data_IF_514726436217
#
_entry.id   IF_514726436217
#
_cell.length_a   1.000
_cell.length_b   1.000
_cell.length_c   1.000
_cell.angle_alpha   90.00
_cell.angle_beta   90.00
_cell.angle_gamma   90.00
#
_symmetry.space_group_name_H-M   'P 1'
#
loop_
_entity.id
_entity.type
_entity.pdbx_description
1 polymer ?
#
# COMPACT_ATOMS: atom_id res chain seq x y z
N UNK A 1 -11.95 -30.68 19.15
CA UNK A 1 -11.16 -29.89 19.25
C UNK A 1 -10.05 -30.11 18.34
N UNK A 2 -9.53 -31.26 17.79
CA UNK A 2 -8.40 -30.94 16.85
C UNK A 2 -8.71 -30.93 15.37
N UNK A 3 -10.06 -31.81 15.31
CA UNK A 3 -10.55 -31.83 13.96
C UNK A 3 -11.18 -30.40 13.58
N UNK A 4 -11.80 -29.66 15.01
CA UNK A 4 -12.80 -28.39 14.85
C UNK A 4 -11.81 -27.82 14.40
N UNK A 5 -10.22 -27.36 14.79
CA UNK A 5 -9.82 -26.40 14.27
C UNK A 5 -9.00 -27.11 12.83
N UNK A 6 -8.77 -27.84 12.57
CA UNK A 6 -8.44 -28.54 10.80
C UNK A 6 -9.78 -27.82 10.30
N UNK A 7 -11.22 -28.22 10.02
CA UNK A 7 -12.15 -27.71 9.74
C UNK A 7 -12.32 -26.46 9.43
N UNK A 8 -12.10 -25.44 10.74
CA UNK A 8 -12.11 -23.93 10.71
C UNK A 8 -11.27 -23.35 10.05
N UNK A 9 -10.24 -23.97 9.91
CA UNK A 9 -8.78 -23.93 9.36
C UNK A 9 -8.82 -23.72 7.90
N UNK A 10 -9.53 -24.75 7.09
CA UNK A 10 -9.83 -24.90 5.86
C UNK A 10 -10.70 -24.22 5.37
N UNK A 11 -11.89 -24.02 6.41
CA UNK A 11 -12.74 -23.14 6.33
C UNK A 11 -12.28 -21.33 5.96
N UNK A 12 -11.45 -21.13 6.31
CA UNK A 12 -10.61 -20.03 6.14
C UNK A 12 -9.98 -19.75 5.20
N UNK A 13 -8.87 -20.93 4.86
CA UNK A 13 -8.93 -20.85 3.27
C UNK A 13 -9.96 -20.72 2.07
N UNK A 14 -11.01 -21.29 2.46
CA UNK A 14 -11.90 -21.33 0.92
C UNK A 14 -12.62 -20.25 1.44
N UNK A 15 -12.79 -19.15 2.62
CA UNK A 15 -12.94 -17.63 2.26
C UNK A 15 -12.23 -16.55 2.05
N UNK A 16 -10.65 -17.17 1.90
CA UNK A 16 -9.87 -15.79 1.62
C UNK A 16 -9.83 -15.25 2.68
N UNK A 17 -10.31 -14.88 4.08
CA UNK A 17 -10.80 -13.67 4.77
C UNK A 17 -8.96 -14.05 6.16
N UNK A 18 -8.15 -12.91 5.80
CA UNK A 18 -7.40 -13.21 6.91
C UNK A 18 -6.88 -13.07 7.96
N UNK A 19 -8.74 -12.21 8.61
CA UNK A 19 -9.11 -12.47 9.75
C UNK A 19 -9.27 -13.85 10.71
N UNK A 20 -9.67 -14.82 9.50
CA UNK A 20 -10.17 -16.19 10.14
C UNK A 20 -9.23 -17.07 9.87
N UNK A 21 -7.64 -16.68 8.93
CA UNK A 21 -7.05 -17.40 8.61
C UNK A 21 -6.18 -17.19 9.96
N UNK A 22 -5.97 -15.96 10.01
CA UNK A 22 -4.86 -15.85 11.67
C UNK A 22 -5.43 -16.64 12.68
N UNK A 23 -6.80 -16.25 13.16
CA UNK A 23 -6.99 -17.29 14.16
C UNK A 23 -7.28 -18.41 14.15
N UNK A 24 -7.43 -19.22 12.79
CA UNK A 24 -6.98 -20.55 12.86
C UNK A 24 -5.89 -21.42 13.28
N UNK A 25 -4.62 -20.30 12.06
CA UNK A 25 -2.96 -20.10 12.64
C UNK A 25 -3.17 -20.25 13.87
N UNK A 26 -3.43 -18.99 14.71
CA UNK A 26 -3.22 -19.05 15.84
C UNK A 26 -3.48 -19.96 17.14
N UNK A 27 -4.75 -20.55 16.69
CA UNK A 27 -5.54 -22.08 17.43
C UNK A 27 -4.31 -23.16 17.18
N UNK A 28 -3.82 -23.24 16.03
CA UNK A 28 -3.15 -24.41 15.79
C UNK A 28 -1.81 -24.37 16.50
N UNK A 29 -1.18 -23.18 16.58
CA UNK A 29 0.04 -22.53 17.37
C UNK A 29 -0.53 -23.06 19.15
N UNK A 30 -1.38 -22.32 19.19
CA UNK A 30 -1.85 -22.82 20.86
C UNK A 30 -1.83 -24.38 21.18
N UNK A 31 -2.61 -25.22 20.41
CA UNK A 31 -2.76 -26.56 20.32
C UNK A 31 -1.48 -27.58 20.23
N UNK A 32 -0.27 -26.46 19.84
CA UNK A 32 1.17 -27.27 19.25
C UNK A 32 0.91 -28.40 18.27
N UNK A 33 0.42 -27.91 17.24
CA UNK A 33 -0.04 -28.95 16.04
C UNK A 33 1.16 -28.31 15.29
N UNK A 34 2.16 -28.50 15.48
CA UNK A 34 3.56 -28.07 14.45
C UNK A 34 3.10 -28.36 12.78
N UNK A 35 3.08 -29.85 12.78
CA UNK A 35 2.55 -30.39 11.44
C UNK A 35 1.54 -29.69 10.48
N UNK A 36 0.23 -29.37 11.12
CA UNK A 36 -0.82 -28.27 10.75
C UNK A 36 -0.91 -26.89 10.66
N UNK A 37 0.39 -26.06 11.43
CA UNK A 37 0.79 -25.11 11.21
C UNK A 37 2.03 -24.82 10.27
N UNK A 38 2.30 -25.90 9.83
CA UNK A 38 3.64 -25.92 8.78
C UNK A 38 2.77 -25.98 7.41
N UNK A 39 2.02 -27.05 7.71
CA UNK A 39 0.98 -27.26 6.37
C UNK A 39 0.36 -26.04 5.53
N UNK A 40 -0.60 -25.19 6.71
CA UNK A 40 -1.01 -24.09 7.13
C UNK A 40 -0.53 -22.87 6.50
N UNK A 41 0.56 -22.89 6.34
CA UNK A 41 1.77 -21.67 6.32
C UNK A 41 2.06 -22.05 5.02
N UNK A 42 2.41 -23.25 4.45
CA UNK A 42 2.46 -23.74 3.45
C UNK A 42 1.36 -23.21 2.04
N UNK A 43 0.00 -23.74 3.03
CA UNK A 43 -1.09 -22.99 1.58
C UNK A 43 -0.94 -21.73 1.61
N UNK A 44 -0.68 -20.75 2.77
CA UNK A 44 -0.81 -19.67 2.85
C UNK A 44 0.14 -19.01 2.18
N UNK A 45 1.50 -19.38 2.02
CA UNK A 45 2.23 -18.91 0.85
C UNK A 45 1.66 -19.37 -0.63
N UNK A 46 1.42 -20.50 -1.23
CA UNK A 46 0.52 -20.54 -2.30
C UNK A 46 -0.57 -19.38 -2.56
N UNK A 47 -1.31 -19.43 -1.90
CA UNK A 47 -2.22 -18.30 -2.07
C UNK A 47 -2.20 -17.05 -2.12
N UNK A 48 -0.54 -16.64 -1.44
CA UNK A 48 0.17 -15.38 -1.51
C UNK A 48 0.11 -14.87 -3.34
N UNK A 49 0.93 -16.19 -3.43
CA UNK A 49 1.50 -16.29 -4.66
C UNK A 49 1.25 -16.48 -6.18
N UNK A 50 -0.26 -16.91 -5.75
CA UNK A 50 -1.36 -16.29 -6.89
C UNK A 50 -2.00 -15.22 -7.12
N UNK A 51 -1.99 -15.11 -5.98
CA UNK A 51 -2.96 -13.65 -5.83
C UNK A 51 -1.81 -12.56 -6.22
N UNK A 52 -0.64 -12.88 -6.23
CA UNK A 52 0.53 -11.70 -6.67
C UNK A 52 0.52 -11.81 -8.25
N UNK A 53 0.39 -13.29 -8.48
CA UNK A 53 0.21 -13.79 -10.39
C UNK A 53 -0.66 -12.81 -10.50
N UNK A 54 -2.31 -13.13 -10.67
CA UNK A 54 -3.23 -12.28 -10.38
C UNK A 54 -3.25 -10.94 -10.55
N UNK A 55 -2.72 -10.30 -9.54
CA UNK A 55 -2.62 -9.03 -9.77
C UNK A 55 -1.49 -8.20 -10.44
N UNK A 56 -0.49 -9.14 -11.13
CA UNK A 56 0.28 -8.65 -12.22
C UNK A 56 -0.59 -8.53 -13.39
N UNK A 57 -1.72 -9.42 -13.53
CA UNK A 57 -2.56 -9.09 -15.00
C UNK A 57 -3.99 -8.43 -14.93
N UNK A 58 -3.75 -7.47 -13.40
CA UNK A 58 -4.89 -6.85 -13.43
C UNK A 58 -4.52 -5.35 -13.72
N UNK A 59 -5.20 -5.28 -14.85
CA UNK A 59 -5.02 -3.76 -15.45
C UNK A 59 -5.80 -2.85 -14.20
N UNK A 60 -6.93 -3.20 -13.80
CA UNK A 60 -7.53 -1.71 -13.02
C UNK A 60 -6.81 -1.61 -11.79
N UNK A 61 -6.58 -0.37 -12.30
CA UNK A 61 -5.89 0.49 -10.76
C UNK A 61 -6.22 0.24 -9.11
N UNK A 62 -8.02 0.23 -8.74
CA UNK A 62 -8.71 -0.09 -8.04
C UNK A 62 -8.79 -1.59 -7.64
N UNK A 63 -9.09 -2.13 -8.20
CA UNK A 63 -9.28 -3.47 -8.33
C UNK A 63 -7.79 -4.22 -7.64
N UNK A 64 -6.75 -3.86 -7.89
CA UNK A 64 -5.15 -4.33 -8.00
C UNK A 64 -4.49 -3.47 -6.61
N UNK A 65 -5.40 -2.41 -6.36
CA UNK A 65 -5.08 -2.01 -5.15
C UNK A 65 -6.44 -2.51 -3.68
N UNK A 66 -7.12 -2.73 -4.16
CA UNK A 66 -7.91 -3.64 -3.18
C UNK A 66 -7.34 -4.77 -2.91
N UNK A 67 -6.64 -5.66 -3.84
CA UNK A 67 -6.06 -7.23 -3.50
C UNK A 67 -4.52 -6.64 -3.27
N UNK A 68 -3.92 -5.80 -3.16
CA UNK A 68 -2.87 -5.30 -2.94
C UNK A 68 -3.16 -5.29 -1.25
N UNK A 69 -3.74 -4.44 -0.65
CA UNK A 69 -4.62 -4.38 0.74
C UNK A 69 -4.25 -5.91 1.39
N UNK A 70 -5.06 -7.01 0.77
CA UNK A 70 -5.39 -8.12 1.32
C UNK A 70 -4.11 -8.99 1.45
N UNK A 71 -3.18 -8.94 0.11
CA UNK A 71 -1.96 -9.60 0.24
C UNK A 71 -1.17 -8.65 1.33
N UNK A 72 -1.15 -7.40 1.81
CA UNK A 72 -0.49 -6.48 3.21
C UNK A 72 -0.72 -7.76 4.45
N UNK A 73 -1.87 -8.02 4.14
CA UNK A 73 -2.33 -8.91 5.72
C UNK A 73 -1.79 -9.90 5.54
N UNK A 74 -1.91 -10.59 4.69
CA UNK A 74 -1.56 -12.56 4.66
C UNK A 74 -0.16 -12.06 4.48
N UNK A 75 0.80 -11.11 3.99
CA UNK A 75 2.30 -10.95 4.32
C UNK A 75 2.74 -10.76 5.71
N UNK A 76 1.59 -10.07 6.68
CA UNK A 76 2.03 -9.55 7.84
C UNK A 76 1.93 -11.13 8.81
N UNK A 77 0.77 -11.66 8.61
CA UNK A 77 0.40 -13.21 8.87
C UNK A 77 1.96 -13.69 8.91
N UNK A 78 2.49 -14.13 7.49
CA UNK A 78 3.81 -15.03 7.34
C UNK A 78 4.65 -14.25 8.15
N UNK A 79 4.77 -13.19 8.08
CA UNK A 79 5.93 -12.37 9.26
C UNK A 79 5.80 -12.62 10.83
N UNK A 80 4.79 -12.65 10.81
CA UNK A 80 4.53 -13.12 12.59
C UNK A 80 4.88 -14.45 13.20
N UNK A 81 4.85 -15.56 12.10
CA UNK A 81 5.29 -16.71 11.93
C UNK A 81 6.71 -17.25 11.42
N UNK A 82 7.21 -15.98 11.36
CA UNK A 82 8.78 -16.42 11.18
C UNK A 82 8.83 -16.91 9.30
N UNK A 83 8.18 -16.43 8.71
CA UNK A 83 8.29 -17.00 7.05
C UNK A 83 9.97 -16.37 6.50
N UNK A 84 10.49 -17.01 5.79
CA UNK A 84 11.95 -16.50 5.27
C UNK A 84 11.86 -16.24 3.92
N UNK A 85 10.82 -15.74 3.29
CA UNK A 85 10.37 -15.33 2.15
C UNK A 85 9.56 -14.25 1.84
N UNK A 86 9.84 -13.27 3.28
CA UNK A 86 9.13 -12.14 3.42
C UNK A 86 9.94 -10.73 2.56
N UNK A 87 11.12 -11.47 2.21
CA UNK A 87 11.53 -10.24 1.54
C UNK A 87 11.18 -9.89 -0.05
N UNK A 88 10.96 -11.69 -0.45
CA UNK A 88 10.43 -11.70 -2.03
C UNK A 88 9.26 -11.35 -2.01
N UNK A 89 8.11 -11.40 -1.14
CA UNK A 89 6.87 -11.05 -1.16
C UNK A 89 7.07 -9.48 -0.64
N UNK A 90 7.19 -8.69 -0.45
CA UNK A 90 7.89 -7.00 -0.14
C UNK A 90 8.19 -6.68 -1.41
N UNK A 91 8.85 -7.22 -1.94
CA UNK A 91 9.53 -6.78 -3.42
C UNK A 91 8.26 -6.69 -4.27
N UNK A 92 7.90 -8.04 -4.71
CA UNK A 92 6.49 -8.20 -5.31
C UNK A 92 5.44 -7.13 -5.27
N UNK A 93 4.99 -7.21 -3.73
CA UNK A 93 3.83 -6.25 -3.67
C UNK A 93 4.34 -4.85 -3.57
N UNK A 94 5.86 -4.28 -3.70
CA UNK A 94 5.91 -2.72 -3.84
C UNK A 94 6.06 -2.64 -5.27
N UNK A 95 6.53 -3.64 -6.12
CA UNK A 95 6.68 -3.67 -7.85
C UNK A 95 4.77 -3.43 -8.27
N UNK A 96 3.99 -4.30 -7.63
CA UNK A 96 2.73 -4.58 -7.72
C UNK A 96 1.77 -3.21 -7.69
N UNK A 97 2.55 -2.24 -7.20
CA UNK A 97 2.19 -0.45 -6.32
C UNK A 97 2.77 -0.13 -7.40
N UNK A 98 3.79 -0.22 -8.24
CA UNK A 98 4.49 0.43 -9.06
C UNK A 98 5.63 0.65 -8.92
N UNK A 99 7.03 1.50 -9.76
CA UNK A 99 8.11 1.69 -9.75
C UNK A 99 8.25 2.91 -9.47
N UNK A 100 7.26 3.83 -10.30
CA UNK A 100 7.33 5.03 -9.99
C UNK A 100 5.86 5.71 -9.19
N UNK A 101 6.33 6.36 -8.13
CA UNK A 101 5.05 6.78 -7.65
C UNK A 101 5.06 8.33 -7.50
N UNK A 102 3.66 8.92 -7.48
CA UNK A 102 3.53 10.49 -7.72
C UNK A 102 2.70 10.48 -6.64
N UNK A 103 2.88 11.57 -5.55
CA UNK A 103 1.85 11.71 -4.47
C UNK A 103 1.93 13.22 -4.64
N UNK A 104 0.12 13.31 -4.37
CA UNK A 104 -0.29 14.09 -3.91
C UNK A 104 -0.14 15.30 -2.61
N UNK A 105 -0.04 16.25 -2.34
CA UNK A 105 0.29 16.77 -0.70
C UNK A 105 -0.36 18.18 -1.24
N UNK A 106 -1.43 18.38 -0.92
CA UNK A 106 -2.49 19.22 -0.08
C UNK A 106 -2.05 20.36 0.99
N UNK A 107 -1.43 21.31 0.54
CA UNK A 107 -1.09 22.18 1.68
C UNK A 107 -1.74 22.78 2.68
N UNK A 108 -2.39 22.84 4.13
CA UNK A 108 -3.44 24.06 4.44
C UNK A 108 -2.21 25.42 4.20
N UNK A 109 -3.61 26.18 4.21
CA UNK A 109 -3.08 28.30 3.88
C UNK A 109 -2.23 28.53 4.92
N UNK A 110 -1.67 29.60 3.97
CA UNK A 110 -0.51 30.04 5.24
C UNK A 110 -1.06 31.02 5.81
N UNK A 111 -1.15 31.78 7.23
CA UNK A 111 -1.19 33.25 7.41
C UNK A 111 -1.52 34.06 6.75
N UNK A 112 -0.60 34.40 5.67
CA UNK A 112 -0.68 35.59 4.84
C UNK A 112 -2.21 35.57 3.91
N UNK A 113 -2.24 34.21 3.34
CA UNK A 113 -3.25 33.48 2.52
C UNK A 113 -4.26 33.86 3.00
N UNK A 114 -4.78 33.36 4.13
CA UNK A 114 -5.92 33.54 5.21
C UNK A 114 -6.26 34.93 4.97
N UNK A 115 -5.23 35.90 5.41
CA UNK A 115 -5.09 37.46 5.58
C UNK A 115 -5.76 38.04 4.07
N UNK A 116 -5.42 37.52 2.92
CA UNK A 116 -5.97 38.24 1.71
C UNK A 116 -6.89 37.11 1.07
N UNK A 117 -7.85 36.51 2.21
CA UNK A 117 -8.78 36.02 1.51
C UNK A 117 -8.61 35.05 0.72
N UNK A 118 -7.69 34.60 0.11
CA UNK A 118 -7.25 33.43 -0.72
C UNK A 118 -7.82 31.83 -0.21
N UNK A 119 -8.04 31.29 -1.43
CA UNK A 119 -9.38 30.14 -1.49
C UNK A 119 -8.62 28.78 -1.90
N UNK A 120 -8.23 27.54 -1.66
CA UNK A 120 -7.77 26.71 -1.74
C UNK A 120 -8.12 26.20 -3.25
N UNK A 121 -7.33 26.65 -4.07
CA UNK A 121 -7.71 26.28 -5.55
C UNK A 121 -7.83 24.15 -6.23
N UNK A 122 -7.44 23.39 -5.19
CA UNK A 122 -7.80 21.84 -5.17
C UNK A 122 -8.85 21.60 -4.30
N UNK A 123 -9.57 20.53 -5.31
CA UNK A 123 -10.83 19.83 -4.82
C UNK A 123 -10.02 18.03 -5.03
N UNK A 124 -10.81 17.52 -3.85
CA UNK A 124 -10.15 15.93 -4.22
C UNK A 124 -11.56 15.30 -4.54
N UNK A 125 -11.60 15.16 -5.81
CA UNK A 125 -12.37 14.18 -6.34
C UNK A 125 -12.52 12.95 -5.65
N UNK A 126 -11.31 12.21 -5.65
CA UNK A 126 -11.50 10.88 -5.41
C UNK A 126 -9.67 10.40 -4.72
N UNK A 127 -10.10 9.38 -4.06
CA UNK A 127 -8.81 9.06 -3.22
C UNK A 127 -7.03 9.30 -4.23
N UNK A 128 -7.33 9.09 -5.64
CA UNK A 128 -6.29 9.24 -6.60
C UNK A 128 -6.52 10.14 -7.83
N UNK A 129 -7.48 10.94 -7.51
CA UNK A 129 -8.06 12.05 -8.48
C UNK A 129 -7.85 13.72 -7.77
N UNK A 130 -7.10 14.44 -8.05
CA UNK A 130 -7.20 15.77 -7.95
C UNK A 130 -7.49 16.58 -8.66
N UNK A 131 -8.68 17.92 -8.27
CA UNK A 131 -9.16 18.84 -9.92
C UNK A 131 -8.30 19.85 -9.30
N UNK A 132 -7.43 20.64 -9.82
CA UNK A 132 -6.87 22.18 -9.51
C UNK A 132 -7.90 22.87 -10.86
N UNK A 133 -8.19 24.26 -10.05
CA UNK A 133 -9.29 25.54 -10.46
C UNK A 133 -8.12 26.60 -10.90
N UNK A 134 -8.21 26.96 -12.09
CA UNK A 134 -7.18 28.19 -12.15
C UNK A 134 -8.05 29.33 -12.45
N UNK A 135 -9.34 29.14 -12.78
CA UNK A 135 -10.17 30.39 -13.11
C UNK A 135 -11.81 28.99 -12.87
N UNK A 136 -12.95 30.02 -12.88
CA UNK A 136 -14.03 29.42 -13.11
C UNK A 136 -14.40 28.41 -14.00
N UNK A 137 -13.76 28.56 -15.16
CA UNK A 137 -14.11 27.63 -16.25
C UNK A 137 -12.62 27.07 -16.70
N UNK A 138 -12.09 27.20 -15.97
CA UNK A 138 -10.54 26.02 -16.20
C UNK A 138 -10.03 25.13 -14.99
N UNK A 139 -10.76 23.87 -15.25
CA UNK A 139 -10.68 22.97 -14.11
C UNK A 139 -9.67 21.46 -14.54
N UNK A 140 -8.61 21.49 -14.03
CA UNK A 140 -7.25 20.72 -15.10
C UNK A 140 -7.79 19.31 -13.68
N UNK A 141 -8.09 18.39 -14.01
CA UNK A 141 -8.36 16.96 -13.39
C UNK A 141 -6.28 16.32 -13.71
N UNK A 142 -5.96 15.52 -12.70
CA UNK A 142 -4.72 15.08 -12.52
C UNK A 142 -4.90 13.81 -11.09
N UNK A 143 -4.04 12.88 -11.96
CA UNK A 143 -4.07 11.43 -10.97
C UNK A 143 -3.16 11.17 -10.96
N UNK A 144 -2.78 10.42 -9.68
CA UNK A 144 -2.02 10.04 -8.40
C UNK A 144 -1.37 8.92 -8.18
N UNK A 145 -0.95 8.77 -7.24
CA UNK A 145 -0.48 7.17 -6.23
C UNK A 145 -1.64 7.53 -5.21
N UNK A 146 -1.26 8.27 -4.34
CA UNK A 146 -2.15 9.10 -3.40
C UNK A 146 -1.97 10.53 -3.54
N UNK A 147 -3.12 10.79 -2.43
CA UNK A 147 -3.79 12.42 -2.45
C UNK A 147 -3.91 12.48 -0.53
N UNK A 148 -2.82 13.22 0.02
CA UNK A 148 -2.77 13.46 0.85
C UNK A 148 -3.21 15.21 1.09
N UNK A 149 -4.46 14.56 2.54
CA UNK A 149 -5.37 15.87 2.33
C UNK A 149 -4.52 17.00 3.12
N UNK A 150 -5.08 18.20 3.62
CA UNK A 150 -4.23 19.09 4.70
C UNK A 150 -4.06 18.70 6.13
N UNK A 151 -5.05 18.12 6.55
CA UNK A 151 -4.95 17.30 7.68
C UNK A 151 -4.10 16.13 7.35
N UNK A 152 -3.40 15.63 6.78
CA UNK A 152 -2.42 14.33 7.09
C UNK A 152 -1.02 15.09 7.27
N UNK A 153 -0.88 13.86 8.72
CA UNK A 153 0.09 14.03 9.51
C UNK A 153 1.84 13.52 8.52
N UNK A 154 2.47 14.13 8.67
CA UNK A 154 4.39 13.75 8.23
C UNK A 154 4.13 12.19 8.54
N UNK A 155 3.88 11.83 9.83
CA UNK A 155 3.97 9.97 9.80
C UNK A 155 3.57 9.33 8.88
N UNK A 156 1.90 9.81 9.08
CA UNK A 156 0.84 9.01 7.44
C UNK A 156 1.84 9.12 5.85
N UNK A 157 2.04 10.34 5.98
CA UNK A 157 3.07 10.37 4.54
C UNK A 157 4.24 9.56 4.43
N UNK A 158 5.42 10.03 5.69
CA UNK A 158 6.00 9.05 5.68
C UNK A 158 5.68 7.05 6.11
N UNK A 159 4.91 6.96 6.17
CA UNK A 159 4.34 5.44 6.08
C UNK A 159 4.05 4.84 5.07
N UNK A 160 3.51 5.75 4.44
CA UNK A 160 3.05 5.26 2.62
C UNK A 160 4.37 5.29 1.81
N UNK A 161 5.45 6.35 2.11
CA UNK A 161 6.74 6.19 1.62
C UNK A 161 7.81 5.21 2.37
N UNK A 162 7.85 4.69 3.40
CA UNK A 162 8.17 3.80 4.16
C UNK A 162 9.03 2.22 2.80
N UNK A 163 7.76 1.87 2.58
CA UNK A 163 8.05 0.74 1.89
C UNK A 163 8.64 0.94 0.59
N UNK A 164 9.33 2.11 0.17
CA UNK A 164 10.24 2.46 -1.02
C UNK A 164 11.48 2.51 0.01
N UNK A 165 11.82 3.15 0.77
CA UNK A 165 12.44 3.06 1.98
C UNK A 165 13.00 1.65 2.02
N UNK A 166 12.52 0.61 2.58
CA UNK A 166 13.01 -0.36 2.80
C UNK A 166 13.53 -1.27 1.93
N UNK A 167 12.85 -0.71 0.45
CA UNK A 167 13.90 -1.35 -0.82
C UNK A 167 15.13 -1.63 -0.88
N UNK A 168 15.46 0.02 -0.74
CA UNK A 168 17.22 0.08 -1.13
C UNK A 168 18.00 0.07 0.45
N UNK A 169 17.50 -0.19 1.44
CA UNK A 169 18.17 -1.20 2.82
C UNK A 169 18.47 -2.36 2.53
N UNK A 170 18.11 -3.19 2.01
CA UNK A 170 17.97 -4.68 1.33
C UNK A 170 19.00 -5.01 0.36
N UNK A 171 19.27 -4.42 -1.36
CA UNK A 171 20.31 -4.48 -1.70
C UNK A 171 19.71 -4.17 -3.58
N UNK A 172 20.64 -3.59 -3.99
CA UNK A 172 20.17 -3.10 -5.53
C UNK A 172 18.98 -2.02 -6.02
N UNK A 173 19.01 -0.64 -5.18
CA UNK A 173 17.99 0.30 -5.92
C UNK A 173 18.38 1.61 -4.96
N UNK A 174 18.40 2.38 -5.89
CA UNK A 174 18.46 4.13 -5.58
C UNK A 174 16.75 4.60 -5.32
N UNK A 175 16.35 5.02 -4.32
CA UNK A 175 15.36 5.94 -3.95
C UNK A 175 15.79 7.40 -4.38
N UNK A 176 15.46 8.54 -5.52
CA UNK A 176 15.18 9.84 -5.86
C UNK A 176 14.01 10.28 -5.58
N UNK A 177 13.97 11.13 -4.67
CA UNK A 177 12.41 11.50 -4.08
C UNK A 177 12.77 13.25 -4.61
N UNK A 178 11.91 13.60 -5.38
CA UNK A 178 12.29 15.16 -6.57
C UNK A 178 10.73 16.17 -5.77
N UNK A 179 10.63 16.86 -5.25
CA UNK A 179 9.62 18.02 -4.91
C UNK A 179 9.47 19.17 -5.92
N UNK A 180 8.42 19.04 -6.35
CA UNK A 180 7.80 20.05 -7.84
C UNK A 180 6.74 21.31 -6.91
N UNK A 181 6.55 22.34 -6.92
CA UNK A 181 6.04 23.20 -6.77
C UNK A 181 5.59 23.82 -7.85
N UNK A 182 3.88 23.82 -7.79
CA UNK A 182 3.26 24.63 -8.60
C UNK A 182 2.53 25.84 -7.90
N UNK A 183 3.25 27.15 -8.75
CA UNK A 183 2.46 28.68 -8.21
C UNK A 183 1.44 28.83 -8.30
N UNK A 184 0.60 27.95 -7.84
CA UNK A 184 -0.81 28.21 -7.08
C UNK A 184 -1.01 28.18 -5.77
N UNK A 185 -1.63 28.73 -5.09
CA UNK A 185 -2.16 28.57 -3.36
C UNK A 185 -2.29 27.03 -3.00
N UNK A 186 -1.88 26.55 -1.83
CA UNK A 186 -2.07 25.10 -1.63
C UNK A 186 -1.46 24.02 -2.00
N UNK A 187 -0.76 23.67 -3.27
CA UNK A 187 -0.27 22.84 -3.83
C UNK A 187 1.12 22.64 -3.42
N UNK A 188 1.52 21.42 -3.07
CA UNK A 188 2.97 21.07 -3.04
C UNK A 188 2.90 19.19 -4.07
N UNK A 189 3.97 19.23 -4.92
CA UNK A 189 3.89 18.05 -4.95
C UNK A 189 5.00 17.56 -4.71
N UNK A 190 5.38 16.16 -4.21
CA UNK A 190 6.04 15.42 -4.03
C UNK A 190 6.40 14.15 -4.84
N UNK A 191 7.37 14.04 -5.16
CA UNK A 191 7.35 12.86 -6.58
C UNK A 191 8.66 11.69 -6.02
N UNK A 192 7.81 10.61 -5.87
CA UNK A 192 9.08 9.51 -5.54
C UNK A 192 9.58 8.65 -6.74
N UNK A 193 10.62 8.63 -7.23
CA UNK A 193 11.03 7.93 -8.36
C UNK A 193 12.19 6.73 -7.80
N UNK A 194 11.62 5.62 -7.52
CA UNK A 194 12.53 4.17 -7.13
C UNK A 194 13.27 3.93 -8.40
N UNK A 195 14.52 4.12 -8.53
CA UNK A 195 15.21 3.39 -9.88
C UNK A 195 15.62 2.09 -8.91
N UNK A 196 15.53 0.95 -9.64
CA UNK A 196 16.31 -0.52 -9.80
C UNK A 196 17.77 -0.16 -10.77
N UNK A 197 18.68 -0.03 -10.52
CA UNK A 197 19.73 -0.10 -11.14
C UNK A 197 20.13 -1.99 -11.38
N UNK A 198 19.37 -2.11 -12.04
CA UNK A 198 20.02 -3.35 -12.55
C UNK A 198 21.56 -3.24 -13.31
N UNK A 199 22.18 -3.66 -12.50
CA UNK A 199 23.63 -3.48 -12.63
C UNK A 199 23.99 -4.68 -14.28
#
# INVERSE_FOLDING_TARGET
>A
MTLEAKEALAQAFESRSPADIRKGISSCRQLLLNEEHGGAMTQLRGITEEDIALARTDHDRESRMARVAILEQFISILRENGDKQLRGFHNDLQDLKGALRVFCRVRPLNGREIKKNDTIAVEIVDPFTVSVSKSETDKQTFSYDAIFAQGTSQADVFAECKGLVMRTVGSEGAVCTYKGYLDVPGCTWTWVRTWTCLA
#
